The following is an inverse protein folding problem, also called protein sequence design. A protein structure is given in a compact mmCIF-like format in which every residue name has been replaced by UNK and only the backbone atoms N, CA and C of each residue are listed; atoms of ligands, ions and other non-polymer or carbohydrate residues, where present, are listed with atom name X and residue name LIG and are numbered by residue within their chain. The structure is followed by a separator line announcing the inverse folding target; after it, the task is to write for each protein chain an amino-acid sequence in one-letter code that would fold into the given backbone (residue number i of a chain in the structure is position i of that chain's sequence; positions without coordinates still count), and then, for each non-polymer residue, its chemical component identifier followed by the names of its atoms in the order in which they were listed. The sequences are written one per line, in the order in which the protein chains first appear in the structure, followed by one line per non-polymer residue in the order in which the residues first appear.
data_IF_254237872266
#
_entry.id   IF_254237872266
#
_cell.length_a   1.000
_cell.length_b   1.000
_cell.length_c   1.000
_cell.angle_alpha   90.00
_cell.angle_beta   90.00
_cell.angle_gamma   90.00
#
_symmetry.space_group_name_H-M   'P 1'
#
loop_
_entity.id
_entity.type
_entity.pdbx_description
1 polymer ?
#
# COMPACT_ATOMS: atom_id res chain seq x y z
N UNK A 1 22.54 -13.90 1.26
CA UNK A 1 22.20 -12.56 0.85
C UNK A 1 23.84 -12.31 0.88
N UNK A 2 24.99 -12.39 0.88
CA UNK A 2 26.49 -11.67 1.00
C UNK A 2 26.80 -11.84 -0.90
N UNK A 3 26.18 -13.52 -1.17
CA UNK A 3 26.83 -13.50 -2.41
C UNK A 3 26.05 -13.34 -3.37
N UNK A 4 24.33 -12.49 -3.18
CA UNK A 4 23.59 -11.77 -4.04
C UNK A 4 24.22 -10.43 -4.37
N UNK A 5 24.43 -10.00 -2.94
CA UNK A 5 24.70 -8.72 -2.71
C UNK A 5 26.49 -8.60 -3.79
N UNK A 6 27.31 -9.62 -3.48
CA UNK A 6 28.30 -9.53 -4.58
C UNK A 6 27.87 -9.83 -6.00
N UNK A 7 26.76 -10.45 -6.48
CA UNK A 7 26.64 -10.82 -7.79
C UNK A 7 27.13 -12.16 -7.87
N UNK A 8 27.51 -13.19 -7.01
CA UNK A 8 27.93 -14.29 -7.26
C UNK A 8 27.43 -15.27 -8.11
N UNK A 9 27.97 -15.59 -9.07
CA UNK A 9 27.65 -16.46 -10.20
C UNK A 9 26.82 -18.04 -9.63
N UNK A 10 28.00 -18.35 -8.45
CA UNK A 10 27.34 -19.65 -7.99
C UNK A 10 27.59 -18.94 -5.98
N UNK A 11 26.38 -19.53 -5.35
CA UNK A 11 26.73 -19.48 -4.35
C UNK A 11 26.78 -20.52 -3.02
N UNK A 12 27.54 -20.72 -2.32
CA UNK A 12 27.35 -21.71 -1.71
C UNK A 12 26.78 -21.51 -0.34
N UNK A 13 25.96 -22.55 0.24
CA UNK A 13 25.01 -22.42 1.47
C UNK A 13 25.75 -24.21 2.01
N UNK A 14 25.99 -24.18 3.76
CA UNK A 14 26.08 -25.10 4.38
C UNK A 14 24.53 -25.34 4.59
N UNK A 15 24.28 -26.84 4.86
CA UNK A 15 23.17 -27.74 4.40
C UNK A 15 22.87 -27.95 3.30
N UNK A 16 22.43 -29.67 2.76
CA UNK A 16 22.19 -30.63 1.78
C UNK A 16 20.95 -30.73 1.48
N UNK A 17 20.14 -29.99 2.36
CA UNK A 17 19.11 -29.77 1.43
C UNK A 17 18.52 -28.83 0.50
N UNK A 18 18.04 -28.93 -0.96
CA UNK A 18 18.09 -27.93 -1.79
C UNK A 18 16.67 -27.59 -1.71
N UNK A 19 15.54 -28.31 -1.33
CA UNK A 19 14.39 -27.95 -1.04
C UNK A 19 14.03 -26.66 -0.24
N UNK A 20 14.46 -27.07 1.01
CA UNK A 20 15.12 -25.83 2.35
C UNK A 20 15.89 -24.69 1.88
N UNK A 21 16.77 -25.13 1.25
CA UNK A 21 17.66 -24.21 0.42
C UNK A 21 16.94 -23.27 -0.86
N UNK A 22 16.00 -23.90 -1.65
CA UNK A 22 15.48 -22.67 -2.22
C UNK A 22 14.38 -21.99 -1.80
N UNK A 23 14.08 -22.48 -1.02
CA UNK A 23 12.87 -21.72 0.35
C UNK A 23 13.54 -20.71 0.47
N UNK A 24 14.22 -21.04 1.22
CA UNK A 24 15.57 -19.91 1.97
C UNK A 24 15.42 -18.41 1.03
N UNK A 25 15.99 -18.95 -0.30
CA UNK A 25 16.37 -18.17 -1.18
C UNK A 25 15.42 -17.22 -1.64
N UNK A 26 13.76 -17.97 -1.36
CA UNK A 26 12.63 -16.94 -1.92
C UNK A 26 12.34 -16.33 -0.77
N UNK A 27 12.83 -16.86 0.54
CA UNK A 27 12.52 -15.16 1.63
C UNK A 27 13.52 -14.64 1.52
N UNK A 28 14.53 -14.42 0.61
CA UNK A 28 15.55 -13.59 0.66
C UNK A 28 14.79 -12.35 -0.45
N UNK A 29 14.14 -12.99 -1.57
CA UNK A 29 13.76 -12.20 -2.19
C UNK A 29 12.75 -11.85 -2.05
N UNK A 30 11.70 -11.97 -1.11
CA UNK A 30 10.79 -11.36 -0.44
C UNK A 30 10.97 -10.61 0.73
N UNK A 31 12.35 -10.79 1.46
CA UNK A 31 12.16 -9.89 2.40
C UNK A 31 13.30 -8.26 2.25
N UNK A 32 13.71 -8.89 1.48
CA UNK A 32 14.69 -7.65 0.97
C UNK A 32 15.20 -7.27 -0.42
N UNK A 33 14.16 -6.28 -0.68
CA UNK A 33 13.42 -5.50 -1.68
C UNK A 33 14.62 -5.14 -2.15
N UNK A 34 15.53 -4.70 -1.83
CA UNK A 34 17.38 -4.23 -2.30
C UNK A 34 17.34 -4.58 -3.18
N UNK A 35 17.29 -5.88 -3.08
CA UNK A 35 18.10 -7.57 -3.92
C UNK A 35 17.49 -7.13 -5.15
N UNK A 36 17.09 -6.39 -6.16
CA UNK A 36 16.49 -6.07 -6.99
C UNK A 36 16.40 -6.69 -8.69
N UNK A 37 18.05 -6.75 -8.40
CA UNK A 37 18.75 -7.69 -9.28
C UNK A 37 18.40 -8.81 -9.41
N UNK A 38 17.70 -9.81 -8.70
CA UNK A 38 17.50 -10.79 -8.94
C UNK A 38 15.28 -10.68 -8.68
N UNK A 39 14.98 -12.07 -9.24
CA UNK A 39 13.72 -12.50 -10.08
C UNK A 39 13.46 -13.48 -9.03
N UNK A 40 14.09 -13.56 -7.75
CA UNK A 40 13.07 -15.19 -6.81
C UNK A 40 14.08 -16.78 -7.15
N UNK A 41 14.00 -16.61 -8.94
CA UNK A 41 14.56 -17.96 -9.70
C UNK A 41 15.89 -18.09 -9.01
N UNK A 42 15.86 -19.87 -8.77
CA UNK A 42 17.69 -19.99 -8.49
C UNK A 42 17.46 -21.54 -8.79
N UNK A 43 18.75 -21.87 -9.69
CA UNK A 43 19.22 -23.49 -9.46
C UNK A 43 19.80 -23.64 -8.16
N UNK A 44 19.19 -24.93 -7.21
CA UNK A 44 19.66 -25.60 -6.28
C UNK A 44 20.12 -26.58 -6.55
N UNK A 45 21.21 -27.33 -6.31
CA UNK A 45 21.81 -28.59 -6.11
C UNK A 45 22.42 -29.05 -4.76
N UNK A 46 22.02 -29.65 -4.05
CA UNK A 46 22.88 -30.56 -3.14
C UNK A 46 24.02 -31.79 -3.35
N UNK A 47 24.80 -31.47 -2.69
CA UNK A 47 26.35 -32.44 -2.68
C UNK A 47 26.14 -32.88 -1.70
N UNK A 48 27.40 -33.85 -1.57
CA UNK A 48 28.21 -34.89 -0.45
C UNK A 48 27.08 -36.16 -0.22
N UNK A 49 27.88 -36.81 0.40
CA UNK A 49 27.01 -38.48 0.85
C UNK A 49 27.81 -38.64 2.41
N UNK A 50 26.35 -37.85 3.13
CA UNK A 50 24.98 -37.02 3.04
C UNK A 50 25.43 -36.16 2.57
N UNK A 51 24.37 -35.59 1.75
CA UNK A 51 24.18 -34.14 1.55
C UNK A 51 24.98 -33.47 2.62
N UNK A 52 25.24 -32.19 2.18
CA UNK A 52 26.33 -31.47 3.20
C UNK A 52 26.36 -29.61 2.81
N UNK A 53 25.68 -29.64 1.54
CA UNK A 53 26.10 -28.30 1.26
C UNK A 53 24.91 -27.95 0.13
N UNK A 54 25.13 -27.09 -0.42
CA UNK A 54 24.22 -26.78 -1.72
C UNK A 54 24.71 -25.86 -2.50
N UNK A 55 24.80 -25.64 -4.02
CA UNK A 55 25.43 -24.39 -4.75
C UNK A 55 23.66 -24.02 -5.01
N UNK A 56 23.80 -23.02 -4.87
CA UNK A 56 22.72 -21.39 -5.47
C UNK A 56 23.30 -20.84 -6.80
N UNK A 57 22.42 -21.02 -8.06
CA UNK A 57 23.04 -20.62 -9.04
C UNK A 57 22.03 -19.18 -9.23
N UNK A 58 21.81 -17.78 -8.45
CA UNK A 58 20.80 -17.10 -8.61
C UNK A 58 20.74 -16.39 -10.16
N UNK A 59 19.19 -16.75 -10.78
CA UNK A 59 18.96 -15.73 -12.08
C UNK A 59 19.08 -13.77 -11.56
N UNK A 60 20.13 -13.81 -11.79
CA UNK A 60 20.12 -12.35 -11.97
C UNK A 60 19.47 -11.09 -13.30
N UNK A 61 19.29 -9.98 -13.26
CA UNK A 61 18.58 -9.58 -14.07
C UNK A 61 19.20 -7.98 -14.55
N UNK A 62 20.17 -7.96 -13.72
CA UNK A 62 20.93 -6.96 -14.38
C UNK A 62 22.82 -7.57 -14.18
N UNK A 63 23.94 -6.73 -14.34
CA UNK A 63 25.32 -6.97 -14.85
C UNK A 63 25.92 -6.69 -13.23
N UNK A 64 26.97 -7.37 -13.04
CA UNK A 64 27.80 -7.17 -12.07
C UNK A 64 28.22 -5.76 -11.49
N UNK A 65 28.41 -5.28 -13.25
CA UNK A 65 29.10 -3.57 -13.08
C UNK A 65 27.86 -2.47 -12.96
N UNK A 66 26.48 -3.07 -13.26
CA UNK A 66 25.34 -2.09 -12.74
C UNK A 66 25.45 -2.46 -11.57
N UNK A 67 25.38 -3.37 -10.36
CA UNK A 67 25.06 -3.20 -9.61
C UNK A 67 25.25 -2.21 -8.34
N UNK A 68 26.44 -1.76 -8.59
CA UNK A 68 26.90 -0.78 -7.43
C UNK A 68 26.33 0.94 -7.41
N UNK A 69 26.21 1.09 -9.19
CA UNK A 69 25.25 2.47 -9.38
C UNK A 69 23.91 2.30 -8.93
N UNK A 70 23.43 1.24 -9.04
CA UNK A 70 22.02 0.87 -8.63
C UNK A 70 21.79 0.34 -6.77
N UNK A 71 22.28 0.43 -6.36
CA UNK A 71 22.71 0.14 -4.89
C UNK A 71 22.81 1.57 -4.51
N UNK A 72 23.30 2.89 -5.28
CA UNK A 72 23.46 4.03 -4.91
C UNK A 72 22.51 4.73 -4.85
N UNK A 73 22.02 4.67 -6.34
CA UNK A 73 20.68 5.31 -6.57
C UNK A 73 19.36 4.83 -5.57
N UNK A 74 19.51 3.69 -5.06
CA UNK A 74 18.49 3.17 -4.69
C UNK A 74 18.48 4.04 -2.66
N UNK A 75 19.79 3.45 -2.35
CA UNK A 75 20.04 4.54 -0.97
C UNK A 75 19.81 6.05 -1.26
N UNK A 76 20.42 6.63 -2.43
CA UNK A 76 19.77 8.17 -2.35
C UNK A 76 19.05 8.42 -2.25
N UNK A 77 17.99 7.90 -3.34
CA UNK A 77 16.14 7.98 -3.28
C UNK A 77 15.82 7.48 -1.65
N UNK A 78 15.99 6.62 -0.94
CA UNK A 78 15.36 6.02 -0.19
C UNK A 78 15.52 7.03 1.02
N UNK A 79 17.22 7.87 0.95
CA UNK A 79 17.41 8.94 2.02
C UNK A 79 16.72 10.36 1.68
N UNK A 80 16.47 10.42 0.03
CA UNK A 80 15.64 11.68 0.12
C UNK A 80 14.16 11.53 0.09
N UNK A 81 13.68 10.26 -0.21
CA UNK A 81 12.10 10.12 0.09
C UNK A 81 11.94 10.25 1.83
N UNK A 82 13.07 9.85 2.24
CA UNK A 82 12.89 9.56 4.30
C UNK A 82 13.20 11.42 4.85
N UNK A 83 13.92 11.88 3.80
CA UNK A 83 14.39 13.23 4.20
C UNK A 83 13.16 14.00 4.84
N UNK A 84 12.10 14.25 4.78
CA UNK A 84 11.50 15.01 5.38
C UNK A 84 9.97 14.09 6.26
N UNK A 85 9.93 13.03 6.82
CA UNK A 85 9.61 12.31 7.45
C UNK A 85 9.89 12.86 8.76
N UNK A 86 9.26 13.13 9.66
CA UNK A 86 9.73 13.14 11.40
C UNK A 86 9.49 12.04 12.01
N UNK A 87 11.16 11.65 12.25
CA UNK A 87 11.44 10.51 13.33
C UNK A 87 10.94 10.34 14.83
N UNK A 88 10.15 11.23 14.77
CA UNK A 88 9.93 11.64 16.12
C UNK A 88 8.35 10.80 16.25
N UNK A 89 7.59 11.13 15.26
CA UNK A 89 6.29 10.51 15.05
C UNK A 89 6.70 9.07 15.35
N UNK A 90 5.10 8.34 16.28
CA UNK A 90 4.60 7.12 16.39
C UNK A 90 4.93 6.41 15.31
N UNK A 91 4.60 5.30 15.62
CA UNK A 91 4.84 3.95 14.14
C UNK A 91 3.83 4.52 13.44
N UNK A 92 2.63 4.34 13.68
CA UNK A 92 1.27 4.63 13.06
C UNK A 92 1.74 5.89 12.47
N UNK A 93 1.73 7.59 13.00
CA UNK A 93 2.37 8.62 11.96
C UNK A 93 3.08 8.45 11.07
N UNK A 94 4.18 7.40 10.82
CA UNK A 94 5.15 7.49 10.08
C UNK A 94 4.75 6.30 9.13
N UNK A 95 3.78 5.02 9.47
CA UNK A 95 3.31 4.63 8.55
C UNK A 95 2.67 5.30 7.04
N UNK A 96 1.82 5.83 8.00
CA UNK A 96 0.47 6.99 7.59
C UNK A 96 0.93 8.03 6.55
N UNK A 97 2.64 8.58 6.77
CA UNK A 97 3.15 9.26 6.13
C UNK A 97 3.56 9.14 5.01
N UNK A 98 4.28 7.39 4.85
CA UNK A 98 4.89 6.98 3.98
C UNK A 98 4.18 5.93 3.26
N UNK A 99 3.38 5.99 3.48
CA UNK A 99 1.87 5.11 2.91
C UNK A 99 1.29 6.77 2.17
N UNK A 100 0.67 7.79 2.30
CA UNK A 100 0.12 9.31 1.29
C UNK A 100 1.53 9.75 0.65
N UNK A 101 3.10 9.39 0.99
CA UNK A 101 4.26 10.02 0.14
C UNK A 101 4.11 8.78 -1.19
N UNK A 102 4.26 7.61 -0.88
CA UNK A 102 4.60 6.35 -1.77
C UNK A 102 3.38 6.75 -3.20
N UNK A 103 1.99 6.87 -2.67
CA UNK A 103 0.50 7.46 -3.44
C UNK A 103 1.11 8.92 -4.44
N UNK A 104 1.58 9.92 -3.55
CA UNK A 104 1.49 11.28 -4.17
C UNK A 104 3.47 10.90 -5.26
N UNK A 105 4.05 10.13 -4.83
CA UNK A 105 5.45 10.57 -5.47
C UNK A 105 5.11 9.00 -6.55
N UNK A 106 4.46 8.16 -6.75
CA UNK A 106 4.82 6.59 -7.40
C UNK A 106 3.42 6.83 -8.51
N UNK A 107 3.41 6.55 -10.05
CA UNK A 107 2.69 6.56 -10.66
C UNK A 107 2.54 4.76 -10.95
N UNK A 108 1.27 4.61 -11.03
CA UNK A 108 0.66 3.43 -11.78
C UNK A 108 1.07 3.52 -13.17
N UNK A 109 2.21 2.16 -13.47
CA UNK A 109 2.09 2.21 -14.73
C UNK A 109 2.92 0.76 -15.13
N UNK A 110 1.12 0.00 -15.89
CA UNK A 110 1.76 -0.82 -16.30
C UNK A 110 3.01 -1.47 -17.23
N UNK A 111 3.25 -0.70 -18.18
CA UNK A 111 4.48 -1.13 -19.17
C UNK A 111 5.86 -0.74 -18.60
N UNK A 112 6.03 -0.05 -17.49
CA UNK A 112 7.13 0.76 -16.76
C UNK A 112 7.97 -0.46 -16.61
N UNK A 113 9.46 0.09 -17.38
CA UNK A 113 10.68 -1.08 -16.94
C UNK A 113 10.80 -1.51 -15.41
N UNK A 114 10.67 -2.86 -15.90
CA UNK A 114 11.40 -3.75 -14.14
C UNK A 114 10.08 -3.32 -12.98
N UNK A 115 9.28 -2.84 -13.93
CA UNK A 115 7.74 -2.34 -12.76
C UNK A 115 7.01 -3.18 -11.98
N UNK A 116 7.88 -4.38 -11.59
CA UNK A 116 7.70 -5.10 -10.17
C UNK A 116 8.83 -5.29 -9.19
N UNK A 117 9.70 -4.22 -9.62
CA UNK A 117 10.73 -4.00 -8.18
C UNK A 117 10.89 -2.92 -7.83
N UNK A 118 11.63 -3.10 -6.47
CA UNK A 118 11.78 -1.68 -5.43
C UNK A 118 12.95 -0.69 -6.54
N UNK A 119 13.02 -0.93 -7.27
CA UNK A 119 13.94 0.25 -8.37
C UNK A 119 12.82 0.92 -9.39
N UNK A 120 12.09 0.29 -9.60
CA UNK A 120 10.94 0.99 -10.48
C UNK A 120 10.50 1.88 -9.87
N UNK A 121 9.79 1.68 -8.70
CA UNK A 121 8.90 2.42 -7.85
C UNK A 121 9.75 3.51 -7.08
N UNK A 122 10.92 3.18 -6.15
CA UNK A 122 11.11 4.10 -5.24
C UNK A 122 12.13 4.90 -6.16
N UNK A 123 13.31 4.60 -7.74
CA UNK A 123 14.15 5.58 -7.93
C UNK A 123 13.30 6.41 -9.42
N UNK A 124 12.45 5.15 -9.98
CA UNK A 124 11.80 5.34 -11.25
C UNK A 124 10.59 6.32 -11.44
N UNK A 125 9.86 5.92 -10.25
CA UNK A 125 8.52 6.35 -9.60
C UNK A 125 7.43 5.94 -10.54
N UNK A 126 7.63 5.22 -11.24
CA UNK A 126 6.61 4.11 -12.36
C UNK A 126 6.93 2.69 -11.73
N UNK A 127 5.61 2.43 -11.22
CA UNK A 127 5.40 0.80 -10.93
C UNK A 127 4.01 0.21 -11.13
N UNK A 128 3.96 -1.11 -10.70
CA UNK A 128 2.64 -1.82 -10.56
C UNK A 128 2.47 -2.50 -9.25
N UNK A 129 1.51 -2.92 -8.41
CA UNK A 129 1.32 -2.97 -7.21
C UNK A 129 2.63 -3.99 -6.39
N UNK A 130 3.41 -4.43 -6.93
CA UNK A 130 5.03 -5.63 -6.29
C UNK A 130 5.73 -4.43 -6.35
N UNK A 131 5.80 -3.25 -7.01
CA UNK A 131 6.60 -2.41 -6.99
C UNK A 131 6.11 -1.18 -5.73
N UNK A 132 5.41 -0.77 -5.80
CA UNK A 132 4.56 -0.09 -4.73
C UNK A 132 4.61 -0.62 -2.90
N UNK A 133 4.41 -1.92 -2.79
CA UNK A 133 4.54 -2.75 -1.71
C UNK A 133 5.89 -2.68 -1.47
N UNK A 134 7.20 -3.34 -2.25
CA UNK A 134 8.43 -3.10 -2.36
C UNK A 134 9.42 -2.08 -2.14
N UNK A 135 9.03 -1.03 -2.01
CA UNK A 135 9.10 0.35 -1.85
C UNK A 135 8.31 0.57 -0.67
N UNK A 136 7.21 0.76 0.09
CA UNK A 136 6.95 0.78 0.96
C UNK A 136 7.54 0.04 1.91
N UNK A 137 7.68 -1.43 1.48
CA UNK A 137 8.72 -2.30 2.60
C UNK A 137 10.11 -2.13 2.96
N UNK A 138 10.83 -1.38 1.74
CA UNK A 138 11.89 -1.13 1.90
C UNK A 138 12.34 0.29 2.75
N UNK A 139 10.99 1.42 2.77
CA UNK A 139 11.20 2.31 3.71
C UNK A 139 10.69 2.08 5.00
N UNK A 140 9.79 0.62 5.24
CA UNK A 140 9.70 0.51 6.94
C UNK A 140 10.45 0.32 7.24
N UNK A 141 11.48 -0.41 6.82
CA UNK A 141 12.73 -1.26 7.21
C UNK A 141 13.64 0.05 7.61
N UNK A 142 13.94 0.79 6.85
CA UNK A 142 14.48 2.02 7.32
C UNK A 142 14.01 2.84 8.32
N UNK A 143 12.92 2.46 8.86
CA UNK A 143 12.17 3.48 9.82
C UNK A 143 12.33 2.31 10.91
N UNK A 144 13.23 1.40 11.18
CA UNK A 144 12.77 0.40 12.02
C UNK A 144 11.42 -0.42 12.49
N UNK A 145 10.41 -0.12 11.53
CA UNK A 145 9.18 -1.03 11.45
C UNK A 145 9.08 -2.39 10.98
N UNK A 146 9.00 -3.19 11.26
CA UNK A 146 8.82 -4.62 11.03
C UNK A 146 7.51 -4.45 9.68
N UNK A 147 8.08 -5.19 8.74
CA UNK A 147 7.28 -4.88 7.77
C UNK A 147 7.07 -6.61 6.83
N UNK A 148 6.45 -7.07 6.32
CA UNK A 148 6.49 -8.30 5.43
C UNK A 148 5.47 -7.85 4.01
N UNK A 149 6.64 -8.37 2.89
CA UNK A 149 5.73 -8.33 1.65
C UNK A 149 4.48 -9.26 1.75
N UNK A 150 3.38 -9.37 0.85
CA UNK A 150 2.74 -10.28 1.14
C UNK A 150 2.49 -10.45 -0.67
N UNK A 151 2.03 -11.28 -1.06
CA UNK A 151 1.47 -12.16 -2.23
C UNK A 151 0.32 -12.87 -2.22
N UNK A 152 -0.29 -12.62 -3.37
CA UNK A 152 -2.23 -13.17 -3.03
C UNK A 152 -2.65 -12.90 -4.81
N UNK A 153 -4.01 -12.72 -4.44
CA UNK A 153 -5.10 -12.24 -5.41
C UNK A 153 -6.04 -11.93 -5.09
N UNK A 154 -6.51 -10.99 -5.88
CA UNK A 154 -7.54 -9.56 -5.79
C UNK A 154 -9.06 -10.54 -5.68
N UNK A 155 -10.23 -10.06 -5.45
CA UNK A 155 -11.23 -10.98 -5.80
C UNK A 155 -11.79 -11.28 -7.28
N UNK A 156 -11.31 -10.38 -7.95
CA UNK A 156 -11.36 -10.73 -9.66
C UNK A 156 -10.68 -11.75 -9.75
N UNK A 157 -9.93 -12.28 -9.06
CA UNK A 157 -8.77 -13.38 -9.35
C UNK A 157 -7.15 -13.00 -9.87
N UNK A 158 -6.28 -11.56 -9.96
CA UNK A 158 -5.57 -11.32 -10.29
C UNK A 158 -5.19 -11.13 -9.59
N UNK A 159 -3.23 -11.56 -10.17
CA UNK A 159 -2.34 -11.98 -9.00
C UNK A 159 -1.89 -10.37 -8.36
N UNK A 160 -1.80 -9.83 -6.97
CA UNK A 160 -1.66 -8.82 -6.58
C UNK A 160 -0.14 -8.90 -5.20
N UNK A 161 -0.05 -7.49 -4.57
CA UNK A 161 1.35 -7.65 -3.54
C UNK A 161 0.98 -6.55 -2.91
N UNK A 162 1.04 -6.82 -1.57
CA UNK A 162 0.71 -6.04 -0.76
C UNK A 162 1.15 -6.05 0.57
N UNK A 163 1.12 -5.34 2.13
CA UNK A 163 2.53 -5.12 3.06
C UNK A 163 1.76 -5.83 4.31
N UNK A 164 1.87 -6.23 4.96
CA UNK A 164 1.98 -6.50 6.87
C UNK A 164 2.59 -5.98 7.41
N UNK A 165 2.45 -4.93 7.91
CA UNK A 165 2.77 -3.88 9.10
C UNK A 165 2.81 -4.23 10.23
N UNK A 166 3.96 -4.44 11.35
CA UNK A 166 4.00 -4.40 12.45
C UNK A 166 3.97 -3.17 13.67
N UNK A 167 2.27 -2.46 14.11
CA UNK A 167 2.32 -1.79 14.82
C UNK A 167 2.16 -1.69 16.41
N UNK A 168 2.77 -1.20 17.42
CA UNK A 168 3.09 -1.36 18.69
C UNK A 168 2.90 -3.67 18.59
N UNK A 169 1.94 -3.82 19.39
CA UNK A 169 1.90 -5.32 19.44
C UNK A 169 1.24 -5.89 18.48
N UNK A 170 0.67 -4.98 17.46
CA UNK A 170 -0.49 -6.12 16.64
C UNK A 170 0.14 -5.79 15.57
N UNK A 171 -0.65 -6.62 13.84
CA UNK A 171 -0.41 -6.72 12.93
C UNK A 171 -1.32 -5.58 12.05
N UNK A 172 -1.29 -5.57 11.42
CA UNK A 172 -2.17 -4.98 9.93
C UNK A 172 -1.97 -4.72 8.27
N UNK A 173 -2.80 -4.89 7.75
CA UNK A 173 -2.62 -4.77 6.59
C UNK A 173 -2.09 -3.17 5.67
N UNK A 174 -1.55 -3.34 4.78
CA UNK A 174 -1.52 -2.39 4.32
C UNK A 174 -1.27 -2.35 2.59
N UNK A 175 -2.16 -1.91 1.89
CA UNK A 175 -2.32 -2.01 0.51
C UNK A 175 -1.85 -0.33 -0.27
N UNK A 176 -0.76 0.34 -0.58
CA UNK A 176 -0.33 0.95 -1.26
C UNK A 176 -1.00 1.34 -2.60
N UNK A 177 -0.85 0.55 -3.14
CA UNK A 177 -1.78 0.78 -4.76
C UNK A 177 -3.04 0.58 -4.76
N UNK A 178 -3.92 0.44 -3.68
CA UNK A 178 -5.22 0.61 -3.50
C UNK A 178 -5.42 1.63 -2.95
N UNK A 179 -4.67 2.16 -1.88
CA UNK A 179 -4.66 4.01 -1.96
C UNK A 179 -4.82 4.89 -2.60
N UNK A 180 -3.55 4.23 -3.43
CA UNK A 180 -3.70 5.12 -4.88
C UNK A 180 -4.93 4.87 -6.09
N UNK A 181 -5.86 5.95 -5.80
CA UNK A 181 -6.73 6.28 -6.91
C UNK A 181 -6.50 6.55 -8.58
N UNK A 182 -6.29 5.41 -8.98
CA UNK A 182 -6.09 5.98 -10.88
C UNK A 182 -7.28 6.00 -11.16
N UNK A 183 -8.19 7.62 -11.70
CA UNK A 183 -9.27 7.81 -12.30
C UNK A 183 -8.98 7.50 -13.95
N UNK A 184 -9.66 7.02 -14.24
CA UNK A 184 -9.52 6.91 -15.96
C UNK A 184 -9.74 8.55 -16.38
N UNK A 185 -8.83 8.29 -17.54
CA UNK A 185 -9.41 9.45 -18.48
C UNK A 185 -10.49 9.56 -19.51
N UNK A 186 -11.25 10.90 -18.55
CA UNK A 186 -12.19 11.42 -18.71
C UNK A 186 -13.42 11.54 -18.13
N UNK A 187 -13.09 10.53 -16.53
CA UNK A 187 -13.95 11.02 -15.60
C UNK A 187 -13.97 11.39 -14.94
N UNK A 188 -12.42 11.96 -13.92
CA UNK A 188 -12.10 12.88 -13.09
C UNK A 188 -12.89 14.29 -13.54
N UNK A 189 -13.14 14.30 -14.70
CA UNK A 189 -13.46 16.20 -15.22
C UNK A 189 -14.98 16.02 -14.98
N UNK A 190 -15.89 14.83 -14.36
CA UNK A 190 -17.52 15.07 -13.85
C UNK A 190 -17.65 15.56 -12.44
N UNK A 191 -16.42 15.19 -11.75
CA UNK A 191 -16.47 14.78 -9.75
C UNK A 191 -15.62 16.06 -9.25
N UNK A 192 -14.94 16.83 -10.13
CA UNK A 192 -14.10 17.82 -9.86
C UNK A 192 -13.05 17.03 -8.59
N UNK A 193 -12.91 16.03 -8.57
CA UNK A 193 -12.34 15.75 -7.41
C UNK A 193 -11.01 16.16 -7.17
N UNK A 194 -10.46 16.36 -6.05
CA UNK A 194 -8.64 16.38 -5.80
C UNK A 194 -8.09 15.72 -6.47
N UNK A 195 -7.06 16.30 -6.95
CA UNK A 195 -5.36 15.68 -7.20
C UNK A 195 -5.03 14.75 -7.39
N UNK A 196 -5.12 15.04 -5.76
CA UNK A 196 -4.03 14.37 -4.48
C UNK A 196 -5.19 13.44 -3.62
N UNK A 197 -6.34 13.21 -3.82
CA UNK A 197 -7.30 12.36 -3.11
C UNK A 197 -6.53 10.52 -2.97
N UNK A 198 -6.72 10.65 -1.75
CA UNK A 198 -5.91 9.37 -1.56
C UNK A 198 -6.97 8.10 -0.59
N UNK A 199 -6.94 7.28 -0.64
CA UNK A 199 -7.65 6.31 -0.29
C UNK A 199 -7.60 5.58 0.97
N UNK A 200 -7.54 5.80 2.17
CA UNK A 200 -7.50 5.57 3.84
C UNK A 200 -7.67 4.18 4.06
N UNK A 201 -8.99 3.28 2.70
CA UNK A 201 -9.64 1.89 3.36
C UNK A 201 -8.65 1.05 3.45
N UNK A 202 -7.71 1.17 2.98
CA UNK A 202 -6.51 0.17 2.74
C UNK A 202 -4.83 0.80 3.84
N UNK A 203 -5.58 1.46 4.59
CA UNK A 203 -4.10 1.99 5.64
C UNK A 203 -4.60 1.51 7.12
N UNK A 204 -3.49 0.25 7.30
CA UNK A 204 -3.88 -0.60 8.78
C UNK A 204 -4.67 -1.00 8.70
N UNK A 205 -5.66 -1.98 8.00
CA UNK A 205 -6.64 -2.91 8.26
C UNK A 205 -6.56 -4.02 8.38
N UNK A 206 -7.46 -4.18 9.00
CA UNK A 206 -7.44 -5.87 9.66
C UNK A 206 -7.91 -7.21 8.70
N UNK A 207 -7.68 -8.04 9.20
CA UNK A 207 -7.89 -9.40 8.46
C UNK A 207 -9.53 -9.50 7.96
N UNK A 208 -10.41 -8.99 8.72
CA UNK A 208 -11.85 -9.31 8.88
C UNK A 208 -12.18 -8.23 7.79
N UNK A 209 -12.04 -6.64 7.65
CA UNK A 209 -11.80 -6.26 6.43
C UNK A 209 -11.24 -6.30 5.16
N UNK A 210 -10.12 -6.65 5.25
CA UNK A 210 -9.30 -7.42 4.47
C UNK A 210 -9.48 -8.34 3.21
N UNK A 211 -9.85 -9.68 3.93
CA UNK A 211 -10.38 -10.59 3.20
C UNK A 211 -11.29 -10.43 2.22
N UNK A 212 -12.27 -9.41 2.31
CA UNK A 212 -13.55 -8.94 1.09
C UNK A 212 -12.56 -8.99 -0.04
N UNK A 213 -11.58 -8.71 -0.42
CA UNK A 213 -10.99 -8.10 -1.69
C UNK A 213 -9.62 -8.45 -1.80
N UNK A 214 -8.80 -9.04 -0.58
CA UNK A 214 -7.75 -9.74 -0.89
C UNK A 214 -7.44 -11.24 0.09
N UNK A 215 -7.09 -12.03 -1.18
CA UNK A 215 -6.66 -13.43 -1.03
C UNK A 215 -4.77 -13.82 -0.36
N UNK A 216 -4.65 -13.82 0.56
CA UNK A 216 -2.93 -13.99 0.31
C UNK A 216 -2.82 -15.97 -0.10
N UNK A 217 -1.45 -15.69 -0.52
CA UNK A 217 -1.21 -17.13 -0.75
C UNK A 217 -0.88 -17.82 0.38
N UNK A 218 -1.42 -19.13 0.39
CA UNK A 218 -1.85 -20.12 1.33
C UNK A 218 -0.41 -20.74 1.86
N UNK A 219 1.13 -20.62 1.22
CA UNK A 219 2.10 -20.56 1.50
C UNK A 219 2.83 -20.45 2.41
N UNK A 220 2.71 -19.26 2.68
CA UNK A 220 3.36 -18.36 3.52
C UNK A 220 2.85 -18.18 5.11
N UNK A 221 3.09 -18.08 6.03
CA UNK A 221 3.18 -18.50 7.39
C UNK A 221 3.16 -16.52 7.99
N UNK A 222 2.08 -16.38 7.69
CA UNK A 222 1.48 -14.46 7.85
C UNK A 222 0.88 -14.75 9.26
N UNK A 223 1.32 -13.50 10.13
CA UNK A 223 1.06 -13.12 11.35
C UNK A 223 -0.72 -12.87 11.23
N UNK A 224 -1.61 -13.09 12.13
CA UNK A 224 -3.36 -12.67 11.93
C UNK A 224 -2.83 -10.82 12.42
N UNK A 225 -3.75 -10.43 11.91
CA UNK A 225 -4.29 -8.90 11.36
C UNK A 225 -5.63 -8.85 12.08
N UNK A 226 -5.76 -8.61 13.28
CA UNK A 226 -7.08 -9.05 14.02
C UNK A 226 -7.72 -7.92 14.80
N UNK A 227 -7.11 -6.81 14.80
CA UNK A 227 -6.77 -5.37 15.36
C UNK A 227 -7.68 -4.50 14.14
N UNK A 228 -8.26 -3.48 14.53
CA UNK A 228 -9.25 -2.50 13.91
C UNK A 228 -8.73 -1.19 14.01
N UNK A 229 -8.21 -0.91 15.38
CA UNK A 229 -8.03 0.41 16.32
C UNK A 229 -7.25 1.40 15.56
N UNK A 230 -6.42 1.18 14.68
CA UNK A 230 -5.61 1.91 13.64
C UNK A 230 -6.09 2.13 12.20
N UNK A 231 -7.47 1.48 12.03
CA UNK A 231 -8.10 2.25 10.71
C UNK A 231 -8.09 3.56 10.76
N UNK A 232 -7.70 3.74 9.37
CA UNK A 232 -7.64 5.59 9.25
C UNK A 232 -8.84 6.09 9.80
N UNK A 233 -10.48 5.82 9.22
CA UNK A 233 -11.08 6.46 9.44
C UNK A 233 -11.64 6.54 11.48
N UNK A 234 -11.30 5.47 12.14
CA UNK A 234 -11.33 5.23 13.59
C UNK A 234 -10.31 6.38 14.38
N UNK A 235 -9.20 6.19 13.63
CA UNK A 235 -8.10 7.47 14.08
C UNK A 235 -8.78 8.62 14.29
N UNK A 236 -9.15 8.86 13.19
CA UNK A 236 -9.79 10.38 13.30
C UNK A 236 -11.19 10.62 13.20
N UNK A 237 -11.88 9.60 13.72
CA UNK A 237 -13.44 9.91 14.12
C UNK A 237 -14.33 9.85 13.18
N UNK A 238 -13.82 9.30 12.18
CA UNK A 238 -15.07 9.56 11.29
C UNK A 238 -15.48 8.06 10.81
N UNK A 239 -15.01 6.76 11.55
CA UNK A 239 -15.86 5.83 11.45
C UNK A 239 -16.79 5.30 11.99
N UNK A 240 -18.43 5.49 11.45
CA UNK A 240 -19.77 5.31 12.08
C UNK A 240 -20.27 3.93 11.74
N UNK A 241 -20.65 3.42 13.30
CA UNK A 241 -21.43 2.07 13.65
C UNK A 241 -22.63 2.24 13.74
N UNK A 242 -22.83 3.43 13.89
CA UNK A 242 -24.55 3.54 14.38
C UNK A 242 -24.73 4.82 13.19
N UNK A 243 -25.52 5.01 12.49
CA UNK A 243 -26.75 6.43 11.96
C UNK A 243 -26.47 7.26 13.18
N UNK A 244 -25.99 8.72 12.92
CA UNK A 244 -26.66 9.82 13.59
C UNK A 244 -26.29 11.05 12.93
N UNK A 245 -27.09 11.74 11.91
CA UNK A 245 -27.00 12.37 11.02
C UNK A 245 -26.60 13.65 11.97
N UNK A 246 -26.85 14.30 12.96
CA UNK A 246 -26.35 15.45 13.60
C UNK A 246 -24.70 15.37 13.74
N UNK A 247 -24.50 14.10 14.01
CA UNK A 247 -22.88 13.80 14.25
C UNK A 247 -22.08 14.07 12.47
N UNK A 248 -22.58 13.63 11.74
CA UNK A 248 -22.31 13.76 10.25
C UNK A 248 -22.09 15.48 9.74
N UNK A 249 -22.89 15.75 10.13
CA UNK A 249 -23.23 17.74 9.82
C UNK A 249 -22.21 18.16 10.53
N UNK A 250 -22.16 17.59 11.69
CA UNK A 250 -21.10 18.53 12.49
C UNK A 250 -20.12 18.81 12.08
N UNK A 251 -19.49 17.07 11.65
CA UNK A 251 -18.23 17.14 10.90
C UNK A 251 -18.04 17.53 9.67
N UNK A 252 -19.14 17.84 8.84
CA UNK A 252 -19.15 18.09 7.49
C UNK A 252 -19.00 19.84 7.81
N UNK A 253 -19.78 20.51 9.07
CA UNK A 253 -19.37 21.85 8.79
C UNK A 253 -18.04 22.22 9.79
N UNK A 254 -17.69 21.16 10.43
CA UNK A 254 -15.73 21.67 11.16
C UNK A 254 -14.71 21.36 10.01
N UNK A 255 -15.48 20.48 8.87
CA UNK A 255 -14.66 20.58 7.65
C UNK A 255 -14.34 21.75 7.10
N UNK A 256 -15.70 22.26 6.69
CA UNK A 256 -15.77 23.63 6.19
C UNK A 256 -14.87 24.57 6.73
N UNK A 257 -15.56 24.69 8.31
CA UNK A 257 -14.50 26.09 9.34
C UNK A 257 -12.69 25.73 9.12
N UNK A 258 -12.26 24.45 8.62
CA UNK A 258 -11.24 24.34 8.14
C UNK A 258 -10.68 24.47 7.22
N UNK A 259 -11.58 24.64 6.61
CA UNK A 259 -11.46 24.39 4.95
C UNK A 259 -10.72 23.46 4.07
N UNK A 260 -11.38 22.22 4.28
CA UNK A 260 -11.55 21.15 3.65
C UNK A 260 -11.79 21.04 2.46
N UNK A 261 -11.55 20.65 1.42
CA UNK A 261 -12.41 20.99 0.46
C UNK A 261 -13.32 19.77 0.37
N UNK A 262 -12.92 18.68 0.86
CA UNK A 262 -13.95 17.54 0.98
C UNK A 262 -14.00 16.95 2.82
N UNK A 263 -15.28 16.60 2.77
CA UNK A 263 -15.53 15.69 4.33
C UNK A 263 -15.71 13.96 3.82
N UNK A 264 -15.13 13.15 4.44
CA UNK A 264 -14.94 11.80 4.13
C UNK A 264 -15.64 10.51 5.51
N UNK A 265 -16.21 9.55 5.09
CA UNK A 265 -16.68 8.79 6.09
C UNK A 265 -16.90 7.53 6.00
N UNK A 266 -16.25 6.85 6.92
CA UNK A 266 -16.39 4.78 6.91
C UNK A 266 -17.61 4.53 7.59
N UNK A 267 -18.42 3.81 6.83
CA UNK A 267 -19.30 3.02 7.25
C UNK A 267 -19.59 1.91 7.58
N UNK A 268 -19.72 1.23 8.44
CA UNK A 268 -19.24 -0.21 9.15
C UNK A 268 -20.33 -1.25 8.52
N UNK A 269 -21.39 -1.24 7.70
CA UNK A 269 -22.56 -1.66 7.19
C UNK A 269 -23.03 -1.45 5.77
N UNK A 270 -23.31 -2.33 5.19
CA UNK A 270 -24.29 -1.86 3.65
C UNK A 270 -25.28 -1.04 4.16
N UNK A 271 -25.99 -1.52 5.64
CA UNK A 271 -27.37 -1.05 5.83
C UNK A 271 -27.03 0.64 6.44
N UNK A 272 -26.14 0.98 7.04
CA UNK A 272 -25.59 2.33 7.72
C UNK A 272 -25.68 3.34 6.26
N UNK A 273 -25.05 2.51 5.52
CA UNK A 273 -25.05 3.39 3.67
C UNK A 273 -25.98 3.96 3.14
N UNK A 274 -26.93 2.63 3.23
CA UNK A 274 -28.39 2.71 2.28
C UNK A 274 -28.98 3.87 3.38
N UNK A 275 -28.98 4.00 4.86
CA UNK A 275 -29.45 5.35 5.80
C UNK A 275 -28.78 6.71 5.28
N UNK A 276 -27.95 6.34 5.23
CA UNK A 276 -26.91 7.72 5.08
C UNK A 276 -27.03 8.37 3.51
N UNK A 277 -27.76 7.21 2.39
CA UNK A 277 -27.71 7.64 0.90
C UNK A 277 -29.43 8.21 1.10
N UNK A 278 -30.31 7.67 1.88
CA UNK A 278 -31.31 7.99 1.99
C UNK A 278 -31.20 9.60 2.55
N UNK A 279 -30.83 9.80 3.76
CA UNK A 279 -30.80 11.19 3.90
C UNK A 279 -29.89 12.49 3.41
N UNK A 280 -29.08 11.57 2.64
CA UNK A 280 -27.49 12.69 2.07
C UNK A 280 -28.13 14.45 1.31
N UNK A 281 -29.78 14.05 0.65
CA UNK A 281 -29.81 14.98 0.05
C UNK A 281 -30.21 16.14 1.27
N UNK A 282 -30.96 16.05 2.52
CA UNK A 282 -30.73 16.81 3.39
C UNK A 282 -29.40 16.83 3.85
N UNK A 283 -28.39 16.28 4.03
CA UNK A 283 -27.36 16.47 4.89
C UNK A 283 -26.47 17.80 3.99
N UNK A 284 -26.63 17.04 2.47
CA UNK A 284 -25.86 18.02 1.33
C UNK A 284 -26.15 19.46 1.53
N UNK A 285 -27.93 19.37 2.10
CA UNK A 285 -28.53 20.98 2.16
C UNK A 285 -28.06 21.79 3.08
N UNK A 286 -28.06 20.74 4.00
CA UNK A 286 -27.74 21.46 5.23
C UNK A 286 -26.14 22.43 5.11
N UNK A 287 -25.52 21.26 4.61
CA UNK A 287 -23.72 21.64 4.88
C UNK A 287 -23.35 22.91 3.52
N UNK A 288 -24.11 22.78 2.68
CA UNK A 288 -24.39 23.74 1.60
C UNK A 288 -24.85 24.67 1.94
N UNK A 289 -25.79 24.94 2.64
CA UNK A 289 -26.45 26.33 3.27
C UNK A 289 -25.14 27.28 4.12
N UNK A 290 -24.66 25.79 5.30
CA UNK A 290 -23.55 26.31 6.19
C UNK A 290 -22.39 26.84 5.41
N UNK A 291 -21.99 26.14 4.30
CA UNK A 291 -20.86 26.74 3.81
C UNK A 291 -21.04 28.20 2.84
N UNK A 292 -22.59 28.40 2.44
CA UNK A 292 -22.19 29.94 2.00
C UNK A 292 -22.28 31.11 2.46
N UNK A 293 -23.35 30.83 3.99
CA UNK A 293 -23.13 31.61 5.32
C UNK A 293 -22.01 31.85 5.71
N UNK A 294 -21.25 30.78 5.86
CA UNK A 294 -20.10 30.72 6.79
C UNK A 294 -18.93 31.88 5.65
N UNK A 295 -19.23 31.50 4.23
CA UNK A 295 -18.22 32.15 3.26
C UNK A 295 -18.92 33.54 2.80
N UNK A 296 -20.14 34.06 2.96
CA UNK A 296 -21.00 34.89 2.39
C UNK A 296 -20.84 34.42 0.50
N UNK A 297 -21.50 33.28 0.43
CA UNK A 297 -21.56 32.51 -1.35
C UNK A 297 -22.82 32.85 -1.38
N UNK A 298 -23.02 33.55 -2.81
CA UNK A 298 -24.70 32.83 -2.70
C UNK A 298 -25.19 31.59 -3.39
N UNK A 299 -24.29 31.23 -4.00
CA UNK A 299 -24.41 29.26 -4.08
C UNK A 299 -23.07 28.38 -4.42
N UNK A 300 -23.06 27.02 -4.31
CA UNK A 300 -21.77 26.22 -4.85
C UNK A 300 -22.37 24.92 -5.01
N UNK A 301 -21.16 24.27 -5.58
CA UNK A 301 -21.77 22.85 -6.29
C UNK A 301 -20.75 22.14 -5.46
N UNK A 302 -21.60 21.02 -4.98
CA UNK A 302 -20.58 19.90 -4.48
C UNK A 302 -20.69 18.78 -5.38
N UNK A 303 -20.58 17.80 -5.05
CA UNK A 303 -20.52 16.29 -5.49
C UNK A 303 -20.34 15.03 -4.32
N UNK A 304 -20.52 14.19 -4.47
CA UNK A 304 -20.24 12.99 -3.49
C UNK A 304 -19.73 11.84 -4.54
N UNK A 305 -19.11 11.11 -3.63
CA UNK A 305 -18.40 9.58 -3.97
C UNK A 305 -18.55 8.64 -3.35
N UNK A 306 -19.16 7.75 -3.61
CA UNK A 306 -19.23 6.10 -2.71
C UNK A 306 -18.34 5.26 -3.29
N UNK A 307 -17.53 4.71 -2.72
CA UNK A 307 -16.64 3.91 -2.42
C UNK A 307 -16.65 2.68 -2.63
N UNK A 308 -18.05 2.01 -2.34
CA UNK A 308 -18.79 0.98 -1.50
C UNK A 308 -17.75 -0.35 -3.33
N UNK A 309 -17.35 -0.38 -4.14
CA UNK A 309 -16.66 -1.09 -4.99
C UNK A 309 -15.81 -0.85 -5.77
N UNK A 310 -14.82 -0.61 -4.99
CA UNK A 310 -13.61 0.03 -5.69
C UNK A 310 -12.78 -1.50 -5.91
N UNK A 311 -13.11 -2.21 -7.18
CA UNK A 311 -12.21 -3.12 -7.86
C UNK A 311 -11.13 -2.77 -8.29
N UNK A 312 -9.88 -3.04 -8.14
CA UNK A 312 -8.56 -2.95 -8.36
C UNK A 312 -8.10 -1.59 -9.30
N UNK A 313 -7.30 -0.76 -9.03
CA UNK A 313 -7.23 0.41 -9.93
C UNK A 313 -7.06 0.49 -11.43
N UNK A 314 -6.83 -0.56 -11.76
CA UNK A 314 -6.58 -1.03 -13.02
C UNK A 314 -7.60 -1.25 -14.32
N UNK A 315 -9.09 -1.76 -13.78
CA UNK A 315 -9.92 -1.87 -14.19
C UNK A 315 -11.01 -0.26 -14.43
N UNK A 316 -11.23 0.28 -15.56
CA UNK A 316 -12.06 1.57 -15.95
C UNK A 316 -13.18 1.11 -15.28
N UNK A 317 -13.58 1.27 -14.26
CA UNK A 317 -15.37 1.39 -13.81
C UNK A 317 -14.87 2.25 -12.39
N UNK A 318 -14.32 3.49 -12.71
CA UNK A 318 -15.11 4.65 -11.87
C UNK A 318 -16.26 4.88 -12.28
N UNK A 319 -17.06 4.82 -11.35
CA UNK A 319 -18.70 5.53 -11.54
C UNK A 319 -18.78 7.08 -10.79
#
# INVERSE_FOLDING_TARGET
MQGIAEHQETIITKGGDPDVTAEVYGWVYMDYPEYCWINGASHVTGYGEPKNYCEVVPEYTISAEEITGRQTQIKGAGNDFLSDIDRSMDDYGKIKAVFEKCIRQIDYVKDAPENQTLYSGLVNGQTVCAGYARTFQYLMNRLDIPVIYVTGTTDTGEAHGWNIVKCGDNYYNVDVTWGDPVFAEGESGEYNLPDDLIYYDFLCVSDAEFSDTHQADTNLPLPACNADDLEYYRQIGRYMDTFDATQILWEMETDIEETKEYSEFKFATDDLMAQVMEARPELLDKASGYLCSYYGLGSVKYTYLSLIHISEPTRHSLI
#
